data_IF_215043899533
#
_entry.id   IF_215043899533
#
_cell.length_a   1.000
_cell.length_b   1.000
_cell.length_c   1.000
_cell.angle_alpha   90.00
_cell.angle_beta   90.00
_cell.angle_gamma   90.00
#
_symmetry.space_group_name_H-M   'P 1'
#
loop_
_entity.id
_entity.type
_entity.pdbx_description
1 polymer ?
#
# COMPACT_ATOMS: atom_id res chain seq x y z
N UNK A 1 -4.22 -52.68 -2.41
CA UNK A 1 -5.76 -52.53 -3.64
C UNK A 1 -6.25 -51.37 -2.84
N UNK A 2 -6.51 -50.20 -3.39
CA UNK A 2 -7.26 -48.87 -3.57
C UNK A 2 -8.32 -48.69 -1.66
N UNK A 3 -7.04 -47.51 -1.00
CA UNK A 3 -7.85 -46.72 -0.14
C UNK A 3 -8.78 -45.80 -0.45
N UNK A 4 -9.42 -45.91 0.82
CA UNK A 4 -10.25 -44.10 1.13
C UNK A 4 -10.87 -43.20 0.39
N UNK A 5 -11.89 -42.94 0.82
CA UNK A 5 -12.51 -41.97 0.44
C UNK A 5 -14.05 -41.29 1.45
N UNK A 6 -14.38 -41.38 2.35
CA UNK A 6 -15.18 -41.08 3.44
C UNK A 6 -14.73 -40.72 4.49
N UNK A 7 -14.97 -39.23 4.72
CA UNK A 7 -14.05 -38.19 5.53
C UNK A 7 -12.69 -38.17 6.19
N UNK A 8 -11.77 -37.69 5.06
CA UNK A 8 -10.78 -36.82 5.79
C UNK A 8 -11.00 -35.49 5.01
N UNK A 9 -11.59 -34.27 5.98
CA UNK A 9 -11.10 -32.65 5.66
C UNK A 9 -11.49 -32.56 7.19
N UNK A 10 -10.41 -32.37 7.99
CA UNK A 10 -10.04 -31.50 9.32
C UNK A 10 -11.02 -29.99 9.06
N UNK A 11 -11.64 -29.88 8.03
CA UNK A 11 -12.06 -28.61 7.70
C UNK A 11 -13.40 -28.14 8.52
N UNK A 12 -14.08 -29.02 8.78
CA UNK A 12 -15.32 -29.01 9.72
C UNK A 12 -15.22 -28.24 11.18
N UNK A 13 -13.94 -29.32 11.56
CA UNK A 13 -13.41 -28.80 12.84
C UNK A 13 -12.94 -27.84 12.95
N UNK A 14 -12.24 -26.91 11.78
CA UNK A 14 -10.70 -26.10 12.09
C UNK A 14 -11.80 -25.02 11.61
N UNK A 15 -12.74 -25.13 10.72
CA UNK A 15 -13.97 -23.42 10.30
C UNK A 15 -14.82 -23.65 11.79
N UNK A 16 -15.55 -24.53 12.46
CA UNK A 16 -15.84 -24.15 14.12
C UNK A 16 -15.13 -23.24 14.83
N UNK A 17 -13.37 -24.04 15.16
CA UNK A 17 -12.25 -23.10 15.46
C UNK A 17 -12.33 -21.74 14.95
N UNK A 18 -12.22 -21.77 13.99
CA UNK A 18 -12.09 -19.97 13.29
C UNK A 18 -13.16 -19.50 13.81
N UNK A 19 -14.75 -19.94 13.67
CA UNK A 19 -15.75 -18.98 14.01
C UNK A 19 -15.53 -19.04 16.16
N UNK A 20 -15.46 -19.79 16.48
CA UNK A 20 -15.63 -19.76 17.81
C UNK A 20 -14.50 -19.32 18.30
N UNK A 21 -13.15 -18.72 17.68
CA UNK A 21 -12.19 -17.62 17.93
C UNK A 21 -12.56 -16.51 17.94
N UNK A 22 -13.32 -16.32 17.46
CA UNK A 22 -13.54 -14.86 16.30
C UNK A 22 -14.91 -14.65 17.27
N UNK A 23 -15.27 -14.89 17.81
CA UNK A 23 -16.93 -14.46 18.77
C UNK A 23 -17.03 -15.05 19.95
N UNK A 24 -16.23 -16.12 20.07
CA UNK A 24 -16.27 -16.71 21.75
C UNK A 24 -15.30 -16.39 23.09
N UNK A 25 -14.48 -15.66 22.93
CA UNK A 25 -13.56 -15.33 24.10
C UNK A 25 -14.25 -14.38 25.08
N UNK A 26 -15.16 -15.01 25.70
CA UNK A 26 -15.18 -15.18 27.48
C UNK A 26 -15.83 -15.93 27.91
N UNK A 27 -17.03 -16.81 27.29
CA UNK A 27 -17.71 -17.93 27.56
C UNK A 27 -18.19 -19.21 27.64
N UNK A 28 -16.66 -20.06 28.31
CA UNK A 28 -16.78 -21.33 28.72
C UNK A 28 -15.33 -21.74 29.17
N UNK A 29 -15.44 -22.20 30.77
CA UNK A 29 -14.34 -22.71 31.55
C UNK A 29 -14.37 -23.93 31.18
N UNK A 30 -13.35 -25.03 30.94
CA UNK A 30 -13.45 -26.48 30.46
C UNK A 30 -13.73 -27.34 31.68
N UNK A 31 -14.40 -28.17 31.85
CA UNK A 31 -14.61 -29.26 33.25
C UNK A 31 -14.14 -30.39 32.43
N UNK A 32 -13.33 -30.72 33.29
CA UNK A 32 -13.07 -32.45 33.08
C UNK A 32 -13.85 -33.66 33.50
N UNK A 33 -15.15 -33.98 32.89
CA UNK A 33 -15.36 -35.28 33.11
C UNK A 33 -15.38 -35.83 31.94
N UNK A 34 -15.17 -37.18 31.95
CA UNK A 34 -15.23 -38.55 30.88
C UNK A 34 -15.72 -40.05 31.50
N UNK A 35 -17.15 -39.44 31.01
CA UNK A 35 -17.96 -40.95 31.18
C UNK A 35 -18.70 -41.60 29.95
N UNK A 36 -17.55 -42.39 29.47
CA UNK A 36 -18.01 -43.84 29.54
C UNK A 36 -18.71 -44.39 28.12
N UNK A 37 -19.20 -43.61 27.24
CA UNK A 37 -19.84 -44.02 25.82
C UNK A 37 -20.38 -42.92 24.83
N UNK A 38 -18.89 -42.11 24.87
CA UNK A 38 -18.73 -41.79 23.33
C UNK A 38 -17.80 -41.67 22.38
N UNK A 39 -18.39 -41.65 21.01
CA UNK A 39 -17.56 -42.02 19.78
C UNK A 39 -15.98 -40.85 19.68
N UNK A 40 -16.35 -40.36 20.50
CA UNK A 40 -15.39 -39.12 20.98
C UNK A 40 -14.41 -39.75 22.08
N UNK A 41 -14.13 -40.82 22.65
CA UNK A 41 -12.76 -40.84 23.30
C UNK A 41 -11.70 -41.83 22.59
N UNK A 42 -11.56 -41.67 21.44
CA UNK A 42 -10.17 -42.09 20.72
C UNK A 42 -9.58 -40.30 20.26
N UNK A 43 -10.85 -39.37 20.24
CA UNK A 43 -9.82 -37.58 20.11
C UNK A 43 -9.09 -37.22 21.99
N UNK A 44 -9.83 -37.84 22.86
CA UNK A 44 -9.51 -37.21 24.23
C UNK A 44 -7.95 -37.83 24.54
N UNK A 45 -7.93 -39.18 23.96
CA UNK A 45 -6.41 -40.02 24.30
C UNK A 45 -5.60 -39.47 23.45
N UNK A 46 -6.01 -39.15 22.36
CA UNK A 46 -4.95 -37.86 21.57
C UNK A 46 -4.72 -36.17 22.58
N UNK A 47 -5.42 -35.83 23.50
CA UNK A 47 -5.12 -34.52 23.99
C UNK A 47 -5.86 -33.46 23.11
N UNK A 48 -7.17 -33.70 22.59
CA UNK A 48 -7.58 -32.85 21.76
C UNK A 48 -9.26 -32.34 22.91
N UNK A 49 -9.47 -31.04 23.37
CA UNK A 49 -10.83 -31.28 23.51
C UNK A 49 -11.89 -31.06 22.81
N UNK A 50 -12.83 -32.23 23.00
CA UNK A 50 -13.97 -32.47 21.46
C UNK A 50 -14.95 -31.73 22.79
N UNK A 51 -15.38 -30.68 21.26
CA UNK A 51 -16.60 -29.93 21.20
C UNK A 51 -18.07 -30.60 21.20
N UNK A 52 -19.12 -30.93 22.21
CA UNK A 52 -19.83 -31.97 22.04
C UNK A 52 -21.19 -31.03 21.37
N UNK A 53 -22.01 -31.14 20.23
CA UNK A 53 -23.06 -30.76 19.95
C UNK A 53 -24.33 -31.47 19.44
N UNK A 54 -25.52 -31.82 21.26
CA UNK A 54 -25.80 -33.06 20.43
C UNK A 54 -27.29 -32.61 19.61
N UNK A 55 -27.63 -32.53 18.57
CA UNK A 55 -28.54 -32.91 17.73
C UNK A 55 -29.39 -34.34 18.25
N UNK A 56 -30.33 -34.20 19.37
CA UNK A 56 -31.66 -34.46 18.87
C UNK A 56 -31.00 -36.31 20.28
N UNK A 57 -32.30 -36.15 21.12
CA UNK A 57 -32.16 -37.44 21.76
C UNK A 57 -33.59 -38.01 22.54
N UNK A 58 -33.62 -39.02 21.85
CA UNK A 58 -35.30 -39.75 22.69
C UNK A 58 -35.45 -39.80 24.12
N UNK A 59 -36.36 -40.14 25.06
CA UNK A 59 -36.39 -39.97 26.62
C UNK A 59 -35.67 -41.50 26.75
N UNK A 60 -35.01 -41.38 27.28
CA UNK A 60 -34.65 -42.76 28.38
C UNK A 60 -35.02 -42.39 29.66
N UNK A 61 -35.21 -43.19 30.12
CA UNK A 61 -35.82 -43.63 31.78
C UNK A 61 -34.15 -42.97 32.86
N UNK A 62 -33.47 -42.24 32.57
CA UNK A 62 -32.28 -42.21 33.10
C UNK A 62 -31.19 -40.94 32.20
N UNK A 63 -32.22 -39.65 31.96
CA UNK A 63 -31.51 -38.36 32.11
C UNK A 63 -31.98 -37.49 33.18
N UNK A 64 -31.43 -36.67 33.89
CA UNK A 64 -31.81 -35.91 34.80
C UNK A 64 -32.77 -34.72 34.22
N UNK A 65 -33.59 -34.32 35.14
CA UNK A 65 -35.01 -33.42 34.44
C UNK A 65 -34.71 -31.75 33.81
N UNK A 66 -33.33 -31.75 33.68
CA UNK A 66 -32.66 -30.03 33.88
C UNK A 66 -32.40 -30.17 32.42
N UNK A 67 -31.92 -30.92 30.97
CA UNK A 67 -31.90 -30.43 29.63
C UNK A 67 -32.65 -30.02 29.21
N UNK A 68 -33.64 -29.51 29.26
CA UNK A 68 -34.86 -29.87 28.37
C UNK A 68 -34.83 -27.93 28.16
N UNK A 69 -35.64 -27.37 26.78
CA UNK A 69 -35.72 -25.89 26.39
C UNK A 69 -36.52 -25.56 26.89
N UNK A 70 -37.23 -26.31 27.83
CA UNK A 70 -38.14 -25.62 28.92
C UNK A 70 -37.33 -25.09 30.63
N UNK A 71 -36.06 -25.38 30.98
CA UNK A 71 -35.41 -25.27 31.94
C UNK A 71 -34.63 -23.66 32.27
N UNK A 72 -35.08 -23.80 33.36
CA UNK A 72 -34.62 -22.17 33.64
C UNK A 72 -32.98 -21.63 33.34
N UNK A 73 -32.21 -22.85 33.19
CA UNK A 73 -30.83 -22.40 33.14
C UNK A 73 -30.40 -22.87 31.08
N UNK A 74 -31.65 -23.16 30.39
CA UNK A 74 -31.41 -23.29 29.00
C UNK A 74 -31.12 -21.67 28.51
N UNK A 75 -30.07 -21.27 28.31
CA UNK A 75 -29.59 -19.94 27.66
C UNK A 75 -29.90 -19.97 26.35
N UNK A 76 -31.56 -19.52 25.97
CA UNK A 76 -32.31 -19.53 24.73
C UNK A 76 -31.12 -18.24 23.58
N UNK A 77 -30.33 -17.38 24.35
CA UNK A 77 -29.74 -16.49 23.35
C UNK A 77 -28.44 -16.91 22.87
N UNK A 78 -27.23 -17.59 23.68
CA UNK A 78 -26.58 -18.80 23.22
C UNK A 78 -27.16 -19.72 22.33
N UNK A 79 -28.01 -20.41 22.45
CA UNK A 79 -28.46 -21.45 21.16
C UNK A 79 -28.50 -21.05 19.94
N UNK A 80 -29.40 -19.79 20.11
CA UNK A 80 -29.73 -18.53 18.94
C UNK A 80 -28.25 -18.42 17.84
N UNK A 81 -27.28 -18.08 18.84
CA UNK A 81 -26.45 -17.44 18.02
C UNK A 81 -25.26 -19.18 17.53
N UNK A 82 -25.67 -19.75 18.53
CA UNK A 82 -25.04 -21.53 17.82
C UNK A 82 -25.87 -22.02 16.55
N UNK A 83 -26.65 -21.80 17.00
CA UNK A 83 -28.16 -21.92 15.74
C UNK A 83 -27.90 -21.28 13.92
N UNK A 84 -27.74 -19.87 14.24
CA UNK A 84 -27.03 -19.00 13.31
C UNK A 84 -26.08 -19.51 12.79
N UNK A 85 -24.63 -19.61 13.88
CA UNK A 85 -23.47 -19.87 13.35
C UNK A 85 -23.53 -21.01 12.45
N UNK A 86 -24.09 -22.37 12.84
CA UNK A 86 -24.35 -23.04 12.31
C UNK A 86 -24.68 -23.50 10.64
N UNK A 87 -26.17 -22.16 10.35
CA UNK A 87 -26.72 -22.10 9.55
C UNK A 87 -25.82 -21.18 8.58
N UNK A 88 -25.40 -20.36 9.31
CA UNK A 88 -24.16 -19.62 8.25
C UNK A 88 -23.06 -20.06 7.46
N UNK A 89 -22.27 -21.28 8.44
CA UNK A 89 -21.40 -22.68 7.87
C UNK A 89 -21.92 -23.31 6.90
N UNK A 90 -23.67 -23.68 7.33
CA UNK A 90 -24.22 -24.91 6.28
C UNK A 90 -24.56 -23.92 4.80
N UNK A 91 -24.70 -22.54 4.48
CA UNK A 91 -25.44 -22.00 3.68
C UNK A 91 -24.38 -21.21 3.45
N UNK A 92 -22.98 -20.94 3.34
CA UNK A 92 -21.71 -21.51 3.47
C UNK A 92 -20.69 -22.51 2.37
N UNK A 93 -21.03 -23.49 2.65
CA UNK A 93 -20.29 -24.57 2.15
C UNK A 93 -21.68 -24.98 1.41
N UNK A 94 -22.60 -24.98 1.21
CA UNK A 94 -23.57 -25.03 0.29
C UNK A 94 -23.52 -24.15 -1.00
N UNK A 95 -23.23 -23.22 -1.15
CA UNK A 95 -22.42 -21.82 -2.02
C UNK A 95 -21.75 -22.07 -2.52
N UNK A 96 -20.64 -23.06 -1.93
CA UNK A 96 -19.34 -23.95 -2.70
C UNK A 96 -19.83 -24.36 -4.12
N UNK A 97 -19.74 -23.38 -5.37
CA UNK A 97 -19.85 -23.93 -6.38
C UNK A 97 -18.58 -25.32 -7.21
N UNK A 98 -18.78 -26.75 -7.24
CA UNK A 98 -18.02 -26.93 -7.84
C UNK A 98 -17.26 -26.88 -9.46
N UNK A 99 -16.98 -25.80 -9.03
CA UNK A 99 -16.56 -25.43 -10.55
C UNK A 99 -18.05 -25.23 -11.50
N UNK A 100 -19.06 -24.93 -11.29
CA UNK A 100 -20.49 -24.74 -12.09
C UNK A 100 -20.75 -23.51 -12.01
N UNK A 101 -21.30 -22.99 -12.32
CA UNK A 101 -22.18 -21.90 -11.83
C UNK A 101 -23.63 -22.20 -10.89
N UNK A 102 -23.98 -21.01 -10.93
CA UNK A 102 -25.20 -21.13 -9.20
C UNK A 102 -26.50 -21.36 -9.62
N UNK A 103 -27.26 -22.67 -9.62
CA UNK A 103 -28.48 -22.88 -9.80
C UNK A 103 -28.98 -22.70 -8.80
N UNK A 104 -30.10 -22.21 -8.55
CA UNK A 104 -31.97 -21.75 -7.87
C UNK A 104 -33.15 -22.12 -8.75
N UNK A 105 -33.50 -22.99 -8.16
CA UNK A 105 -34.77 -24.03 -8.92
C UNK A 105 -36.09 -23.06 -8.22
N UNK A 106 -37.08 -22.77 -8.94
CA UNK A 106 -38.27 -22.66 -8.38
C UNK A 106 -39.39 -23.91 -9.04
N UNK A 107 -39.97 -24.49 -8.38
CA UNK A 107 -41.23 -25.34 -8.46
C UNK A 107 -42.50 -24.69 -8.07
N UNK A 108 -43.77 -24.81 -8.52
CA UNK A 108 -44.59 -24.66 -8.78
C UNK A 108 -46.06 -24.98 -9.59
N UNK A 109 -47.19 -25.05 -8.98
CA UNK A 109 -48.39 -25.43 -9.81
C UNK A 109 -48.97 -24.22 -9.27
N UNK A 110 -49.46 -23.15 -10.71
CA UNK A 110 -49.86 -22.05 -10.83
C UNK A 110 -51.09 -22.50 -11.42
N UNK A 111 -52.21 -22.17 -10.85
CA UNK A 111 -53.30 -21.45 -11.24
C UNK A 111 -53.77 -20.56 -11.80
N UNK A 112 -54.95 -20.58 -12.57
CA UNK A 112 -54.92 -19.38 -13.89
C UNK A 112 -55.00 -17.83 -13.36
N UNK A 113 -53.99 -16.82 -13.38
CA UNK A 113 -53.56 -15.51 -12.90
C UNK A 113 -52.88 -15.81 -11.20
N UNK A 114 -52.46 -16.66 -11.08
CA UNK A 114 -51.38 -16.64 -9.91
C UNK A 114 -50.03 -16.49 -10.21
N UNK A 115 -49.10 -15.99 -9.41
CA UNK A 115 -47.94 -16.35 -9.77
C UNK A 115 -47.16 -16.70 -8.60
N UNK A 116 -45.55 -17.09 -8.88
CA UNK A 116 -44.99 -17.32 -7.49
C UNK A 116 -43.38 -16.93 -8.05
N UNK A 117 -42.71 -17.00 -7.24
CA UNK A 117 -41.18 -15.48 -7.36
C UNK A 117 -40.62 -16.28 -6.10
N UNK A 118 -39.14 -16.24 -6.98
CA UNK A 118 -37.52 -16.35 -6.45
C UNK A 118 -37.12 -15.50 -6.44
N UNK A 119 -35.90 -15.27 -5.27
CA UNK A 119 -35.24 -14.37 -5.00
C UNK A 119 -34.11 -14.79 -5.20
N UNK A 120 -32.86 -13.93 -5.55
CA UNK A 120 -31.46 -14.47 -5.86
C UNK A 120 -30.44 -12.95 -5.10
N UNK A 121 -29.37 -13.42 -4.76
CA UNK A 121 -28.50 -11.94 -4.52
C UNK A 121 -27.40 -12.37 -5.48
N UNK A 122 -27.15 -11.04 -5.92
CA UNK A 122 -25.98 -11.06 -7.37
C UNK A 122 -25.12 -10.79 -6.81
N UNK A 123 -23.76 -11.16 -6.69
CA UNK A 123 -22.46 -10.94 -6.19
C UNK A 123 -21.26 -10.30 -7.72
N UNK A 124 -21.77 -10.90 -8.74
CA UNK A 124 -20.79 -10.35 -10.22
C UNK A 124 -21.57 -10.00 -11.17
N UNK A 125 -21.17 -9.17 -11.63
CA UNK A 125 -22.23 -8.15 -12.56
C UNK A 125 -22.25 -8.84 -14.20
N UNK A 126 -23.32 -9.53 -14.15
CA UNK A 126 -23.49 -10.54 -14.93
C UNK A 126 -24.97 -10.69 -16.20
N UNK A 127 -25.01 -11.28 -17.00
CA UNK A 127 -26.38 -11.53 -17.98
C UNK A 127 -27.20 -12.78 -17.17
N UNK A 128 -27.95 -13.18 -16.37
CA UNK A 128 -28.07 -14.29 -15.79
C UNK A 128 -29.11 -14.92 -16.51
N UNK A 129 -28.64 -16.84 -17.34
CA UNK A 129 -29.70 -17.42 -17.62
C UNK A 129 -31.05 -18.05 -16.65
N UNK A 130 -32.61 -18.26 -17.37
CA UNK A 130 -33.43 -18.57 -16.75
C UNK A 130 -33.68 -19.52 -17.77
N UNK A 131 -34.07 -20.99 -17.45
CA UNK A 131 -34.70 -21.79 -18.37
C UNK A 131 -35.38 -22.82 -17.12
N UNK A 132 -35.92 -23.46 -18.25
CA UNK A 132 -36.72 -24.26 -17.64
C UNK A 132 -38.12 -25.08 -18.15
N UNK A 133 -39.10 -25.68 -17.65
CA UNK A 133 -39.92 -26.40 -18.35
C UNK A 133 -41.35 -26.21 -18.04
N UNK A 134 -42.45 -26.41 -18.38
CA UNK A 134 -43.77 -25.86 -18.21
C UNK A 134 -44.93 -27.26 -18.48
N UNK A 135 -46.26 -27.32 -18.17
CA UNK A 135 -47.20 -28.20 -18.64
C UNK A 135 -47.29 -27.78 -19.89
N UNK A 136 -47.76 -28.84 -20.98
CA UNK A 136 -47.84 -28.62 -22.21
C UNK A 136 -49.58 -27.96 -22.53
N UNK A 137 -49.82 -26.64 -23.67
CA UNK A 137 -50.69 -25.86 -23.61
C UNK A 137 -51.34 -24.81 -22.59
N UNK A 138 -49.67 -24.59 -22.00
CA UNK A 138 -49.62 -23.15 -20.60
C UNK A 138 -49.10 -22.28 -21.32
N UNK A 139 -49.73 -21.19 -20.90
CA UNK A 139 -48.80 -19.32 -21.32
C UNK A 139 -48.64 -18.91 -19.62
N UNK A 140 -46.95 -18.25 -19.77
CA UNK A 140 -46.72 -18.09 -18.43
C UNK A 140 -45.81 -17.18 -18.70
N UNK A 141 -45.91 -16.03 -18.27
CA UNK A 141 -45.05 -14.51 -18.13
C UNK A 141 -43.93 -14.92 -17.12
N UNK A 142 -42.83 -14.92 -17.74
CA UNK A 142 -41.53 -14.55 -16.92
C UNK A 142 -40.99 -13.66 -16.91
N UNK A 143 -40.70 -13.03 -15.58
CA UNK A 143 -39.85 -11.32 -15.52
C UNK A 143 -39.19 -11.63 -14.27
N UNK A 144 -37.43 -10.82 -14.74
CA UNK A 144 -36.58 -10.81 -13.65
C UNK A 144 -36.40 -9.63 -13.46
N UNK A 145 -36.71 -9.36 -12.25
CA UNK A 145 -36.60 -7.29 -11.64
C UNK A 145 -35.57 -7.72 -10.49
N UNK A 146 -35.37 -5.93 -10.30
CA UNK A 146 -34.17 -5.41 -8.88
C UNK A 146 -35.23 -5.20 -8.13
N UNK A 147 -35.24 -5.33 -6.84
CA UNK A 147 -36.39 -4.64 -5.74
C UNK A 147 -36.66 -3.55 -6.32
N UNK A 148 -35.23 -2.65 -6.84
CA UNK A 148 -35.89 -1.12 -6.75
C UNK A 148 -36.73 -1.16 -8.00
N UNK A 149 -37.35 -2.24 -9.04
CA UNK A 149 -38.19 -2.16 -10.05
C UNK A 149 -37.59 -2.10 -11.33
N UNK A 150 -36.72 -1.94 -11.75
CA UNK A 150 -35.62 -2.09 -12.78
C UNK A 150 -36.43 -3.67 -13.60
N UNK A 151 -36.88 -3.76 -15.01
CA UNK A 151 -36.91 -5.10 -15.48
C UNK A 151 -35.93 -5.50 -16.48
N UNK A 152 -35.02 -6.63 -16.03
CA UNK A 152 -33.74 -7.36 -16.67
C UNK A 152 -34.24 -8.21 -17.46
N UNK A 153 -35.15 -8.60 -17.93
CA UNK A 153 -36.09 -10.14 -18.52
C UNK A 153 -37.85 -9.74 -18.58
N UNK A 154 -38.29 -9.27 -19.64
CA UNK A 154 -39.71 -9.88 -19.91
C UNK A 154 -39.53 -10.32 -20.73
N UNK A 155 -40.82 -12.15 -21.16
CA UNK A 155 -40.86 -12.50 -21.98
C UNK A 155 -42.00 -13.43 -21.47
N UNK A 156 -42.64 -13.66 -22.66
CA UNK A 156 -43.77 -14.67 -22.48
C UNK A 156 -43.91 -15.79 -23.52
N UNK A 157 -43.84 -17.12 -22.50
CA UNK A 157 -43.30 -18.08 -23.40
C UNK A 157 -44.46 -19.04 -23.22
N UNK A 158 -44.25 -20.20 -24.56
CA UNK A 158 -45.69 -20.65 -25.32
C UNK A 158 -44.81 -22.08 -25.19
N UNK A 159 -43.52 -22.59 -25.24
CA UNK A 159 -43.33 -23.87 -25.34
C UNK A 159 -42.63 -24.22 -23.97
N UNK A 160 -42.38 -25.52 -24.48
CA UNK A 160 -42.59 -26.93 -23.22
C UNK A 160 -41.48 -26.52 -22.42
N UNK A 161 -40.63 -26.29 -22.89
CA UNK A 161 -38.70 -26.07 -22.74
C UNK A 161 -38.82 -24.92 -23.14
N UNK A 162 -37.99 -23.63 -22.61
CA UNK A 162 -37.35 -22.94 -22.67
C UNK A 162 -35.81 -22.16 -22.38
N UNK A 163 -35.03 -21.40 -22.81
CA UNK A 163 -34.09 -20.37 -22.28
C UNK A 163 -34.25 -19.53 -22.61
N UNK A 164 -34.08 -18.27 -21.64
CA UNK A 164 -34.31 -17.22 -21.65
C UNK A 164 -33.16 -16.35 -21.11
N UNK A 165 -31.81 -15.54 -21.84
CA UNK A 165 -30.83 -14.77 -21.10
C UNK A 165 -31.44 -13.27 -20.79
N UNK A 166 -31.01 -12.89 -19.75
CA UNK A 166 -31.36 -11.46 -19.38
C UNK A 166 -30.76 -10.59 -20.35
N UNK A 167 -31.51 -9.51 -20.63
CA UNK A 167 -31.10 -8.77 -21.90
C UNK A 167 -30.15 -7.50 -21.35
N UNK A 168 -30.29 -7.19 -20.42
CA UNK A 168 -29.51 -6.19 -19.44
C UNK A 168 -28.73 -7.02 -18.66
N UNK A 169 -27.39 -6.33 -17.85
CA UNK A 169 -26.46 -6.68 -16.94
C UNK A 169 -27.25 -6.60 -15.72
N UNK A 170 -26.76 -7.55 -14.67
CA UNK A 170 -27.92 -7.34 -13.46
C UNK A 170 -26.88 -6.69 -12.69
N UNK A 171 -27.12 -5.11 -12.17
CA UNK A 171 -26.51 -5.14 -10.63
C UNK A 171 -26.10 -5.71 -9.58
N UNK A 172 -24.99 -5.43 -8.75
CA UNK A 172 -24.94 -6.57 -7.32
C UNK A 172 -26.52 -5.83 -6.86
N UNK A 173 -26.56 -7.01 -5.70
CA UNK A 173 -27.41 -7.12 -5.07
C UNK A 173 -28.88 -8.10 -5.19
N UNK A 174 -30.36 -7.46 -4.71
CA UNK A 174 -31.63 -8.91 -4.55
C UNK A 174 -31.82 -8.44 -6.00
N UNK A 175 -32.27 -9.91 -7.32
CA UNK A 175 -33.37 -9.74 -8.25
C UNK A 175 -34.37 -10.56 -7.70
N UNK A 176 -35.35 -10.40 -8.12
CA UNK A 176 -36.99 -11.38 -8.04
C UNK A 176 -36.97 -11.75 -9.33
N UNK A 177 -37.10 -13.33 -9.61
CA UNK A 177 -37.69 -14.02 -10.60
C UNK A 177 -39.26 -13.92 -10.47
N UNK A 178 -39.89 -14.00 -11.35
CA UNK A 178 -41.20 -14.13 -11.18
C UNK A 178 -42.27 -14.17 -12.13
N UNK A 179 -43.09 -16.09 -12.20
CA UNK A 179 -43.83 -16.65 -12.83
C UNK A 179 -44.97 -16.02 -12.76
N UNK A 180 -45.57 -15.55 -13.73
CA UNK A 180 -47.79 -15.77 -13.52
C UNK A 180 -48.12 -16.44 -15.10
N UNK A 181 -49.29 -17.40 -14.73
CA UNK A 181 -49.57 -18.29 -15.64
C UNK A 181 -50.92 -17.02 -15.94
N UNK A 182 -50.64 -17.00 -17.00
CA UNK A 182 -51.63 -15.80 -18.15
C UNK A 182 -52.55 -17.14 -18.73
N UNK A 183 -52.15 -17.82 -18.89
CA UNK A 183 -53.06 -18.94 -20.06
C UNK A 183 -54.20 -19.43 -19.31
N UNK A 184 -54.85 -20.22 -20.36
CA UNK A 184 -56.03 -20.91 -19.68
C UNK A 184 -56.20 -21.99 -18.41
N UNK A 185 -55.23 -22.75 -18.82
CA UNK A 185 -54.97 -23.91 -17.74
C UNK A 185 -53.87 -23.80 -16.92
N UNK A 186 -53.99 -24.92 -15.36
CA UNK A 186 -52.94 -24.80 -14.63
C UNK A 186 -52.13 -25.58 -14.86
N UNK A 187 -50.72 -24.79 -14.99
CA UNK A 187 -49.71 -25.46 -14.72
C UNK A 187 -48.29 -25.38 -14.26
N UNK A 188 -47.75 -26.55 -13.96
CA UNK A 188 -46.53 -27.23 -13.39
C UNK A 188 -45.71 -26.62 -13.95
N UNK A 189 -44.79 -25.49 -13.34
CA UNK A 189 -43.97 -24.81 -13.21
C UNK A 189 -42.48 -25.34 -13.14
N UNK A 190 -41.39 -26.16 -13.80
CA UNK A 190 -39.92 -25.99 -12.98
C UNK A 190 -38.86 -24.91 -13.58
N UNK A 191 -38.50 -23.88 -12.93
CA UNK A 191 -37.56 -22.97 -13.50
C UNK A 191 -36.52 -22.98 -13.10
N UNK A 192 -35.02 -22.49 -13.32
CA UNK A 192 -33.69 -22.64 -12.83
C UNK A 192 -33.37 -21.11 -13.26
N UNK A 193 -32.78 -20.54 -12.14
CA UNK A 193 -31.53 -19.26 -12.31
C UNK A 193 -30.65 -19.95 -12.20
N UNK A 194 -29.58 -19.64 -13.50
CA UNK A 194 -28.28 -19.62 -13.66
C UNK A 194 -27.56 -18.33 -13.64
N UNK A 195 -26.82 -18.27 -12.68
CA UNK A 195 -25.94 -17.23 -12.57
C UNK A 195 -24.52 -17.64 -11.74
N UNK A 196 -23.22 -17.01 -11.79
CA UNK A 196 -22.23 -16.72 -11.26
C UNK A 196 -22.01 -16.16 -10.18
N UNK A 197 -20.97 -16.62 -9.20
CA UNK A 197 -21.16 -16.01 -7.59
C UNK A 197 -19.43 -15.61 -7.68
N UNK A 198 -19.00 -14.67 -7.05
CA UNK A 198 -17.43 -14.48 -6.02
C UNK A 198 -18.25 -13.82 -4.72
N UNK A 199 -18.19 -15.05 -4.02
CA UNK A 199 -18.16 -15.51 -2.63
C UNK A 199 -17.28 -14.32 -1.64
N UNK A 200 -15.92 -14.48 -2.08
CA UNK A 200 -14.60 -14.01 -1.04
C UNK A 200 -14.99 -12.65 -1.83
N UNK A 201 -15.02 -12.37 -2.65
CA UNK A 201 -15.14 -10.94 -3.09
C UNK A 201 -13.40 -10.11 -3.79
N UNK A 202 -12.43 -11.26 -4.40
CA UNK A 202 -11.32 -11.56 -4.72
C UNK A 202 -11.15 -11.26 -6.32
N UNK A 203 -12.67 -10.93 -7.23
CA UNK A 203 -13.46 -10.29 -7.97
C UNK A 203 -12.89 -11.78 -9.45
N UNK A 204 -12.13 -13.22 -8.47
CA UNK A 204 -12.48 -14.43 -9.23
C UNK A 204 -13.90 -15.04 -9.25
N UNK A 205 -14.51 -15.52 -10.05
CA UNK A 205 -15.83 -16.56 -9.66
C UNK A 205 -15.62 -17.37 -9.26
N UNK A 206 -16.32 -18.17 -8.47
CA UNK A 206 -15.94 -19.26 -7.61
C UNK A 206 -16.05 -20.36 -8.21
N UNK A 207 -16.97 -20.50 -9.74
CA UNK A 207 -16.83 -21.39 -10.66
C UNK A 207 -15.58 -21.74 -11.70
N UNK A 208 -14.47 -20.81 -11.66
CA UNK A 208 -13.24 -20.87 -12.11
C UNK A 208 -11.93 -20.57 -10.96
N UNK A 209 -12.61 -20.75 -9.80
CA UNK A 209 -11.88 -21.08 -8.41
C UNK A 209 -11.38 -22.36 -8.41
N UNK A 210 -11.09 -23.42 -8.79
CA UNK A 210 -11.25 -25.01 -8.53
C UNK A 210 -9.90 -25.10 -7.80
N UNK A 211 -9.22 -24.22 -7.21
CA UNK A 211 -7.52 -24.23 -6.16
C UNK A 211 -7.99 -24.49 -4.86
N UNK A 212 -8.22 -25.46 -4.02
CA UNK A 212 -8.27 -25.58 -2.80
C UNK A 212 -7.16 -25.96 -1.98
N UNK A 213 -6.88 -25.42 -0.84
CA UNK A 213 -6.86 -23.92 -1.12
C UNK A 213 -6.96 -22.42 -1.69
N UNK A 214 -8.25 -21.61 -2.54
CA UNK A 214 -7.43 -20.46 -2.45
C UNK A 214 -6.03 -19.98 -1.66
N UNK A 215 -5.44 -19.22 -2.06
CA UNK A 215 -4.09 -18.33 -1.10
C UNK A 215 -4.93 -17.54 -0.65
N UNK A 216 -5.61 -17.95 0.79
CA UNK A 216 -6.03 -16.83 1.64
C UNK A 216 -5.23 -15.57 1.26
N UNK A 217 -5.73 -14.52 1.32
CA UNK A 217 -5.21 -12.92 1.31
C UNK A 217 -4.27 -13.05 2.57
N UNK A 218 -3.57 -12.87 2.22
CA UNK A 218 -1.84 -13.29 3.41
C UNK A 218 -2.90 -12.34 4.80
N UNK A 219 -3.40 -13.25 6.17
CA UNK A 219 -3.47 -12.48 7.17
C UNK A 219 -2.59 -11.34 7.19
N UNK A 220 -3.73 -10.13 7.47
CA UNK A 220 -2.41 -8.91 7.96
C UNK A 220 -3.48 -8.74 9.49
N UNK A 221 -3.36 -9.13 10.54
CA UNK A 221 -4.40 -8.73 11.77
C UNK A 221 -4.23 -7.41 12.28
N UNK A 222 -3.17 -6.48 12.54
CA UNK A 222 -2.92 -5.00 12.63
C UNK A 222 -2.92 -4.34 11.41
N UNK A 223 -2.72 -4.59 10.13
CA UNK A 223 -3.34 -3.72 9.37
C UNK A 223 -2.74 -2.72 8.70
N UNK A 224 -1.36 -3.06 8.65
CA UNK A 224 -0.04 -2.38 8.39
C UNK A 224 0.40 -2.25 6.78
N UNK A 225 -0.22 -3.30 6.18
CA UNK A 225 0.03 -4.02 5.12
C UNK A 225 1.01 -5.41 5.37
N UNK A 226 2.16 -5.24 6.47
CA UNK A 226 2.68 -6.52 6.26
C UNK A 226 1.58 -8.03 6.89
N UNK A 227 1.96 -8.88 5.92
CA UNK A 227 1.32 -10.21 6.13
C UNK A 227 1.82 -10.35 7.08
N UNK A 228 1.23 -11.50 8.08
CA UNK A 228 1.16 -12.50 9.64
C UNK A 228 2.58 -13.48 9.49
N UNK A 229 2.45 -14.13 8.46
CA UNK A 229 3.56 -15.02 7.86
C UNK A 229 5.11 -14.11 7.63
N UNK A 230 4.74 -12.69 6.70
CA UNK A 230 5.94 -12.11 7.34
C UNK A 230 6.40 -11.54 8.13
N UNK A 231 5.57 -10.74 8.80
CA UNK A 231 5.94 -10.61 10.24
C UNK A 231 6.80 -11.61 11.26
N UNK A 232 6.31 -12.89 11.04
CA UNK A 232 6.94 -14.16 11.43
C UNK A 232 8.28 -14.48 11.19
N UNK A 233 8.63 -13.94 9.95
CA UNK A 233 9.53 -13.96 9.29
C UNK A 233 10.48 -12.73 9.59
N UNK A 234 10.21 -12.20 9.95
CA UNK A 234 10.88 -10.37 10.52
C UNK A 234 11.20 -10.78 11.81
N UNK A 235 10.63 -11.27 12.09
CA UNK A 235 10.40 -11.47 13.77
C UNK A 235 9.36 -10.37 14.42
N UNK A 236 8.57 -9.83 13.87
CA UNK A 236 7.54 -8.48 14.41
C UNK A 236 6.72 -9.23 15.01
N UNK A 237 6.06 -8.33 15.51
CA UNK A 237 4.34 -8.09 16.32
C UNK A 237 3.11 -8.48 15.28
N UNK A 238 2.49 -9.33 15.35
CA UNK A 238 1.51 -9.58 14.57
C UNK A 238 0.15 -8.31 14.93
N UNK A 239 0.29 -8.05 16.20
CA UNK A 239 -0.70 -7.51 17.01
C UNK A 239 -0.80 -5.85 16.33
N UNK A 240 0.80 -5.59 16.39
CA UNK A 240 1.54 -4.13 16.64
C UNK A 240 2.00 -3.47 15.24
N UNK A 241 1.02 -2.73 14.72
CA UNK A 241 1.90 -2.05 13.36
C UNK A 241 2.99 -1.49 13.50
N UNK A 242 3.76 -1.14 14.30
CA UNK A 242 5.02 -0.65 14.50
C UNK A 242 5.69 -1.27 15.93
N UNK A 243 6.49 -2.30 15.99
CA UNK A 243 7.13 -2.98 16.39
C UNK A 243 7.83 -2.64 17.92
N UNK A 244 9.01 -1.42 16.75
CA UNK A 244 9.69 -0.87 17.84
C UNK A 244 9.39 0.19 18.11
N UNK A 245 8.14 1.02 17.99
CA UNK A 245 7.48 2.43 18.24
C UNK A 245 8.43 3.50 17.72
N UNK A 246 9.14 3.46 16.62
CA UNK A 246 9.46 4.62 16.21
C UNK A 246 9.19 5.42 15.32
N UNK A 247 7.65 5.09 15.16
CA UNK A 247 6.69 6.08 13.95
C UNK A 247 6.94 5.61 12.76
N UNK A 248 7.59 4.64 12.09
CA UNK A 248 8.14 3.72 10.94
C UNK A 248 7.21 2.54 11.32
N UNK A 249 6.03 2.05 10.64
CA UNK A 249 5.39 0.54 10.46
C UNK A 249 6.14 -0.38 9.98
N UNK A 250 6.04 -1.60 10.52
CA UNK A 250 6.92 -2.71 10.24
C UNK A 250 6.88 -3.28 8.70
N UNK A 251 5.62 -2.97 8.26
CA UNK A 251 5.28 -3.00 6.44
C UNK A 251 6.82 -2.10 5.95
N UNK A 252 6.40 -0.68 6.09
CA UNK A 252 7.44 -0.10 5.79
C UNK A 252 8.80 0.32 6.18
N UNK A 253 9.33 -0.73 6.78
CA UNK A 253 10.49 -0.36 7.14
C UNK A 253 11.25 -1.65 6.22
N UNK A 254 10.39 -3.15 6.45
CA UNK A 254 10.61 -3.92 5.57
C UNK A 254 10.75 -3.82 4.01
N UNK A 255 9.53 -3.15 3.38
CA UNK A 255 9.94 -2.54 2.11
C UNK A 255 11.18 -1.54 1.75
N UNK A 256 11.35 -0.96 2.58
CA UNK A 256 12.96 -0.10 2.95
C UNK A 256 14.29 -1.05 2.85
N UNK A 257 13.98 -1.87 3.59
CA UNK A 257 14.92 -2.52 4.05
C UNK A 257 15.57 -2.14 5.20
N UNK A 258 14.76 -1.42 6.03
CA UNK A 258 15.14 -0.98 7.30
C UNK A 258 14.73 -2.23 8.21
N UNK A 259 15.42 -1.69 9.62
CA UNK A 259 14.96 -3.05 10.93
C UNK A 259 13.78 -2.68 11.60
N UNK A 260 13.05 -3.70 11.33
CA UNK A 260 11.50 -3.53 12.05
C UNK A 260 11.40 -3.81 13.45
N UNK A 261 12.29 -3.94 14.01
CA UNK A 261 13.19 -4.83 15.58
C UNK A 261 14.28 -3.38 16.47
N UNK A 262 14.32 -2.27 15.83
CA UNK A 262 15.50 -1.21 16.15
C UNK A 262 14.68 -0.07 15.78
N UNK A 263 14.39 0.48 16.50
CA UNK A 263 14.16 2.19 16.75
C UNK A 263 14.94 2.95 16.08
N UNK A 264 15.15 3.19 14.61
CA UNK A 264 16.03 3.56 13.62
C UNK A 264 15.39 5.08 12.72
N UNK A 265 14.18 5.37 12.81
CA UNK A 265 13.27 6.05 12.40
C UNK A 265 14.05 7.42 11.91
N UNK A 266 14.71 8.02 13.06
CA UNK A 266 15.85 9.18 13.15
C UNK A 266 16.92 9.58 13.06
N UNK A 267 17.66 7.76 12.40
CA UNK A 267 18.55 7.92 11.85
C UNK A 267 18.85 7.88 10.25
N UNK A 268 20.04 8.46 10.26
CA UNK A 268 20.55 8.28 8.90
C UNK A 268 21.29 7.13 8.66
N UNK A 269 20.68 6.12 7.60
CA UNK A 269 21.28 4.84 7.59
C UNK A 269 22.36 4.73 6.70
N UNK A 270 22.50 5.48 5.10
CA UNK A 270 23.13 5.75 4.24
C UNK A 270 23.95 7.26 3.92
N UNK A 271 24.00 8.14 5.04
CA UNK A 271 24.54 9.05 5.41
C UNK A 271 25.04 10.09 4.69
N UNK A 272 22.94 10.24 4.04
CA UNK A 272 23.39 11.52 2.98
C UNK A 272 22.75 13.01 3.64
N UNK A 273 22.79 12.87 5.28
CA UNK A 273 22.00 13.91 6.20
C UNK A 273 20.26 13.79 5.92
N UNK A 274 19.75 13.11 5.36
CA UNK A 274 18.32 12.47 5.50
C UNK A 274 18.26 11.73 6.21
N UNK A 275 17.01 11.87 7.65
CA UNK A 275 16.43 10.74 8.10
C UNK A 275 15.66 9.83 7.61
N UNK A 276 15.44 8.46 7.79
CA UNK A 276 15.60 7.66 7.39
C UNK A 276 13.47 7.80 7.13
N UNK A 277 12.59 8.02 8.65
CA UNK A 277 11.57 8.85 8.39
C UNK A 277 11.21 9.93 7.01
N UNK A 278 12.09 11.27 7.06
CA UNK A 278 11.79 11.40 6.10
C UNK A 278 11.76 11.34 4.30
N UNK A 279 12.90 10.42 4.46
CA UNK A 279 13.46 9.91 2.97
C UNK A 279 12.17 9.11 2.84
N UNK A 280 11.36 8.41 3.65
CA UNK A 280 10.44 7.12 3.67
C UNK A 280 9.02 8.10 2.81
N UNK A 281 9.04 9.18 3.76
CA UNK A 281 8.02 10.64 3.20
C UNK A 281 8.08 11.33 2.20
N UNK A 282 9.19 11.51 1.40
CA UNK A 282 9.68 12.18 0.39
C UNK A 282 9.62 11.43 -0.58
N UNK A 283 9.42 10.09 -0.62
CA UNK A 283 10.13 9.15 -1.44
C UNK A 283 11.03 8.39 -1.88
N UNK A 284 12.07 8.61 -1.28
CA UNK A 284 13.32 8.37 -1.57
C UNK A 284 13.72 7.35 -0.80
N UNK A 285 14.83 6.73 -0.86
CA UNK A 285 15.75 5.26 -0.56
C UNK A 285 16.26 5.43 0.79
N UNK A 286 16.04 5.28 1.93
CA UNK A 286 17.13 4.94 3.12
C UNK A 286 17.98 4.15 3.61
N UNK A 287 18.20 3.62 2.34
CA UNK A 287 20.04 2.65 2.34
C UNK A 287 20.67 3.09 0.91
N UNK A 288 20.12 3.98 0.18
CA UNK A 288 20.38 4.37 -1.21
C UNK A 288 21.08 6.14 -1.16
N UNK A 289 21.93 6.76 -0.67
CA UNK A 289 21.93 8.34 -0.77
C UNK A 289 21.92 8.96 -2.25
N UNK A 290 21.50 8.18 -3.16
CA UNK A 290 20.63 8.96 -4.09
C UNK A 290 20.32 7.93 -5.25
N UNK A 291 18.89 8.16 -4.90
CA UNK A 291 17.61 7.25 -5.57
C UNK A 291 17.79 7.04 -6.60
N UNK A 292 17.55 8.04 -7.48
CA UNK A 292 17.46 8.34 -9.05
C UNK A 292 19.39 7.41 -10.14
N UNK A 293 19.99 7.86 -8.62
CA UNK A 293 21.36 7.83 -9.48
C UNK A 293 21.68 8.25 -10.05
N UNK A 294 21.90 10.24 -10.37
CA UNK A 294 22.28 10.86 -11.47
C UNK A 294 23.40 11.30 -10.71
N UNK A 295 23.88 11.07 -9.59
CA UNK A 295 24.77 11.43 -8.99
C UNK A 295 24.99 12.71 -7.47
N UNK A 296 23.89 13.51 -8.11
CA UNK A 296 23.75 14.31 -6.57
C UNK A 296 22.97 13.06 -5.83
N UNK A 297 23.33 13.87 -4.44
CA UNK A 297 23.01 12.74 -3.09
C UNK A 297 21.36 13.47 -2.78
N UNK A 298 20.51 12.54 -2.30
CA UNK A 298 18.97 12.86 -2.30
C UNK A 298 18.99 14.05 -0.97
N UNK A 299 19.46 13.96 0.12
CA UNK A 299 20.02 14.75 0.79
C UNK A 299 20.14 16.88 0.24
N UNK A 300 21.11 16.74 -0.69
CA UNK A 300 21.75 17.37 -1.19
C UNK A 300 20.34 18.22 -1.96
N UNK A 301 20.07 17.46 -2.73
CA UNK A 301 18.55 17.84 -3.81
C UNK A 301 17.44 18.07 -3.19
N UNK A 302 17.33 17.61 -1.80
CA UNK A 302 16.17 17.84 -1.06
C UNK A 302 16.26 19.54 -0.63
N UNK A 303 17.58 19.61 -0.15
CA UNK A 303 18.24 20.69 0.87
C UNK A 303 17.82 22.43 -0.73
N UNK A 304 18.18 22.01 -1.50
CA UNK A 304 18.63 22.95 -2.56
C UNK A 304 17.17 22.42 -3.51
N UNK A 305 16.37 21.88 -2.96
CA UNK A 305 14.99 21.87 -3.68
C UNK A 305 14.97 21.45 -5.35
N UNK A 306 15.86 20.53 -5.21
CA UNK A 306 15.80 19.96 -7.30
C UNK A 306 15.20 18.67 -6.57
N UNK A 307 14.82 17.31 -8.14
CA UNK A 307 13.90 16.24 -8.02
C UNK A 307 15.02 14.99 -7.46
N UNK A 308 14.88 14.72 -5.74
CA UNK A 308 15.48 12.74 -6.08
C UNK A 308 15.09 12.07 -6.61
N UNK A 309 13.89 11.99 -7.14
CA UNK A 309 12.95 11.10 -7.78
C UNK A 309 13.36 11.08 -9.35
N UNK A 310 13.94 12.03 -9.82
CA UNK A 310 14.47 12.10 -11.34
C UNK A 310 15.45 12.73 -11.40
N UNK A 311 16.48 12.28 -12.47
CA UNK A 311 17.73 12.66 -13.13
C UNK A 311 17.58 13.66 -13.79
N UNK A 312 17.89 15.25 -12.97
CA UNK A 312 17.54 16.13 -13.65
C UNK A 312 18.67 17.00 -13.13
N UNK A 313 20.11 16.06 -12.71
CA UNK A 313 21.68 16.81 -13.22
C UNK A 313 21.83 17.52 -14.00
N UNK A 314 21.16 17.54 -15.14
CA UNK A 314 21.48 17.95 -16.30
C UNK A 314 20.82 19.13 -16.91
N UNK A 315 19.72 19.72 -15.75
CA UNK A 315 18.97 21.17 -15.85
C UNK A 315 19.81 21.88 -15.32
N UNK A 316 19.20 23.55 -15.76
CA UNK A 316 19.79 24.57 -15.46
C UNK A 316 18.69 25.59 -14.99
N UNK A 317 18.35 25.48 -13.74
CA UNK A 317 17.04 25.95 -13.52
C UNK A 317 17.30 27.62 -13.45
N UNK A 318 18.29 28.44 -12.86
CA UNK A 318 17.80 30.25 -12.87
C UNK A 318 18.81 30.40 -14.11
N UNK A 319 19.58 29.60 -15.32
CA UNK A 319 19.98 30.13 -16.58
C UNK A 319 21.33 30.35 -16.54
N UNK A 320 22.29 30.23 -15.36
CA UNK A 320 23.60 30.92 -15.52
C UNK A 320 24.58 30.11 -16.10
N UNK A 321 24.25 28.72 -16.87
CA UNK A 321 24.83 27.63 -17.74
C UNK A 321 25.86 26.41 -17.68
N UNK A 322 25.79 26.43 -16.27
CA UNK A 322 25.87 25.30 -14.58
C UNK A 322 24.80 24.51 -15.01
N UNK A 323 25.16 23.19 -14.84
CA UNK A 323 24.14 22.52 -14.58
C UNK A 323 23.82 21.53 -13.09
N UNK A 324 23.29 21.05 -12.76
CA UNK A 324 22.58 21.04 -11.02
C UNK A 324 23.80 20.19 -10.96
N UNK A 325 24.26 19.57 -11.93
CA UNK A 325 25.62 18.60 -11.19
C UNK A 325 27.11 18.98 -10.70
N UNK A 326 26.88 19.65 -11.94
CA UNK A 326 28.11 21.15 -11.47
C UNK A 326 28.21 21.90 -10.52
N UNK A 327 26.79 22.15 -9.95
CA UNK A 327 27.12 23.29 -8.86
C UNK A 327 26.81 22.69 -8.01
N UNK A 328 26.42 21.01 -7.93
CA UNK A 328 26.65 20.31 -6.53
C UNK A 328 28.62 20.46 -6.53
N UNK A 329 29.18 19.61 -7.46
CA UNK A 329 30.61 19.71 -7.64
C UNK A 329 31.36 21.29 -6.69
N UNK A 330 30.84 21.98 -7.27
CA UNK A 330 31.26 23.58 -6.88
C UNK A 330 30.34 24.05 -5.60
N UNK A 331 29.68 23.77 -5.22
CA UNK A 331 28.55 24.11 -3.59
C UNK A 331 27.84 25.01 -3.92
N UNK A 332 28.00 26.02 -5.50
CA UNK A 332 26.95 26.50 -5.55
C UNK A 332 25.06 26.01 -5.65
N UNK A 333 24.38 26.75 -5.44
CA UNK A 333 23.11 26.89 -5.41
C UNK A 333 22.41 26.80 -6.99
N UNK A 334 21.86 25.64 -7.15
CA UNK A 334 20.73 25.51 -8.57
C UNK A 334 19.86 26.51 -8.62
N UNK A 335 19.36 27.09 -7.99
CA UNK A 335 18.78 28.39 -7.93
C UNK A 335 18.78 29.48 -7.97
N UNK A 336 20.25 29.90 -7.94
CA UNK A 336 20.72 31.52 -7.81
C UNK A 336 22.10 31.42 -8.54
N UNK A 337 21.69 32.02 -10.03
CA UNK A 337 23.35 32.20 -10.56
C UNK A 337 24.10 33.16 -10.26
N UNK A 338 24.24 33.55 -9.10
CA UNK A 338 25.09 34.63 -7.86
C UNK A 338 25.35 34.53 -6.82
N UNK A 339 25.72 32.99 -6.69
CA UNK A 339 25.80 32.48 -5.02
C UNK A 339 25.97 33.57 -4.00
N UNK A 340 26.98 34.22 -4.10
CA UNK A 340 27.77 35.56 -2.98
C UNK A 340 26.81 36.71 -3.63
N UNK A 341 26.64 37.05 -4.59
CA UNK A 341 25.78 38.21 -4.91
C UNK A 341 26.96 39.75 -5.37
N UNK A 342 28.11 39.23 -5.52
CA UNK A 342 28.85 39.78 -5.79
C UNK A 342 28.80 40.69 -7.10
N UNK A 343 28.19 40.02 -8.20
CA UNK A 343 27.57 40.67 -9.49
C UNK A 343 28.41 39.99 -10.91
N UNK A 344 29.00 38.91 -10.38
CA UNK A 344 30.16 37.79 -11.25
C UNK A 344 28.77 36.21 -11.08
N UNK A 345 28.05 35.62 -12.43
CA UNK A 345 27.67 34.89 -12.19
C UNK A 345 28.26 33.35 -11.84
N UNK A 346 27.99 32.32 -10.67
CA UNK A 346 29.04 31.01 -10.40
C UNK A 346 29.30 30.72 -12.01
N UNK A 347 28.97 30.38 -13.01
CA UNK A 347 29.55 29.55 -14.45
C UNK A 347 30.71 30.44 -14.74
N UNK A 348 30.41 31.80 -14.44
CA UNK A 348 31.76 33.04 -14.90
C UNK A 348 32.81 32.74 -13.86
N UNK A 349 32.06 32.92 -12.81
CA UNK A 349 33.70 32.65 -11.42
C UNK A 349 34.40 31.11 -11.76
N UNK A 350 33.34 30.04 -11.78
CA UNK A 350 34.23 28.79 -12.05
C UNK A 350 35.05 28.89 -13.44
N UNK A 351 34.74 29.52 -14.44
CA UNK A 351 35.49 29.92 -15.75
C UNK A 351 36.59 30.70 -15.14
N UNK A 352 36.82 31.67 -14.49
CA UNK A 352 37.94 32.72 -13.92
C UNK A 352 38.66 31.39 -12.85
N UNK A 353 38.51 30.89 -12.04
CA UNK A 353 38.66 30.45 -11.43
C UNK A 353 38.81 30.82 -9.90
N UNK A 354 37.86 31.91 -9.57
CA UNK A 354 37.29 32.30 -8.71
C UNK A 354 36.20 31.36 -7.48
N UNK A 355 36.14 31.58 -6.76
CA UNK A 355 35.07 30.96 -5.29
C UNK A 355 33.55 31.30 -5.40
N UNK A 356 32.01 31.04 -6.26
CA UNK A 356 31.18 31.28 -6.62
C UNK A 356 30.45 31.31 -4.84
N UNK A 357 31.21 31.24 -3.87
CA UNK A 357 30.15 31.64 -2.96
C UNK A 357 31.04 33.06 -1.94
N UNK A 358 31.82 33.61 -2.44
CA UNK A 358 33.13 34.03 -2.07
C UNK A 358 33.36 35.65 -2.32
N UNK A 359 32.65 36.49 -2.31
CA UNK A 359 32.74 37.62 -2.83
C UNK A 359 34.28 38.34 -3.15
N UNK A 360 34.92 37.96 -2.77
CA UNK A 360 36.60 38.52 -2.37
C UNK A 360 37.84 37.24 -2.54
N UNK A 361 37.83 36.56 -3.58
CA UNK A 361 38.31 35.14 -3.56
C UNK A 361 39.64 35.08 -2.70
N UNK A 362 40.51 36.33 -2.93
CA UNK A 362 41.82 36.61 -1.79
C UNK A 362 42.10 37.24 -0.69
N UNK A 363 40.71 37.58 -0.08
CA UNK A 363 40.88 38.06 0.82
C UNK A 363 41.30 39.46 1.13
N UNK A 364 41.78 40.13 0.22
CA UNK A 364 42.87 41.41 0.21
C UNK A 364 41.87 42.78 0.58
N UNK A 365 40.31 42.89 0.30
CA UNK A 365 39.54 43.79 0.23
C UNK A 365 39.11 44.22 -0.73
N UNK A 366 38.51 43.99 -1.48
CA UNK A 366 38.50 44.11 -3.19
C UNK A 366 37.36 43.04 -3.35
N UNK A 367 36.10 43.35 -4.05
CA UNK A 367 35.67 41.97 -4.56
C UNK A 367 35.78 41.78 -5.83
N UNK A 368 35.54 40.18 -6.18
CA UNK A 368 35.97 39.47 -7.69
C UNK A 368 35.71 40.65 -8.93
N UNK A 369 34.22 41.10 -9.13
CA UNK A 369 33.81 41.70 -9.66
C UNK A 369 34.53 43.36 -9.58
N UNK A 370 34.96 43.75 -8.69
CA UNK A 370 35.57 45.11 -9.18
C UNK A 370 37.17 44.45 -9.42
N UNK A 371 37.57 44.11 -8.77
CA UNK A 371 39.01 43.47 -9.39
C UNK A 371 38.79 42.92 -10.94
N UNK A 372 38.15 42.83 -11.84
CA UNK A 372 38.02 42.33 -12.62
C UNK A 372 38.03 44.01 -13.90
N UNK A 373 36.76 44.34 -13.12
CA UNK A 373 36.35 46.05 -13.59
C UNK A 373 37.74 46.81 -13.60
N UNK A 374 38.73 46.63 -12.82
CA UNK A 374 39.82 47.47 -12.08
C UNK A 374 41.06 46.81 -13.01
N UNK A 375 40.98 45.82 -13.63
CA UNK A 375 41.59 45.10 -14.29
C UNK A 375 42.78 44.39 -13.50
N UNK A 376 43.18 44.18 -12.26
CA UNK A 376 43.80 43.56 -11.41
C UNK A 376 43.32 42.05 -11.29
N UNK A 377 44.04 41.14 -10.98
CA UNK A 377 44.01 39.50 -10.77
C UNK A 377 43.14 39.15 -9.78
N UNK A 378 42.05 39.03 -9.59
CA UNK A 378 40.85 38.02 -8.46
C UNK A 378 41.82 36.95 -7.49
N UNK A 379 42.51 36.52 -7.97
CA UNK A 379 43.51 35.63 -7.54
C UNK A 379 44.58 35.87 -6.85
N UNK A 380 44.99 37.28 -6.92
CA UNK A 380 46.65 37.69 -6.60
C UNK A 380 46.43 39.01 -5.17
N UNK A 381 46.48 38.88 -4.40
CA UNK A 381 45.98 39.99 -3.00
C UNK A 381 47.20 41.19 -2.94
N UNK A 382 47.97 41.28 -4.10
CA UNK A 382 48.55 42.31 -3.84
C UNK A 382 49.13 42.35 -5.62
N UNK A 383 48.74 42.84 -6.84
CA UNK A 383 49.03 42.85 -7.97
C UNK A 383 50.39 43.66 -8.75
N UNK A 384 51.09 44.65 -7.75
CA UNK A 384 52.20 45.19 -8.19
C UNK A 384 53.71 45.37 -7.10
N UNK A 385 53.31 44.11 -5.99
CA UNK A 385 54.22 43.64 -5.56
C UNK A 385 54.56 44.68 -4.55
N UNK A 386 54.16 45.81 -4.07
CA UNK A 386 54.31 46.93 -3.19
C UNK A 386 53.88 46.52 -1.44
N UNK A 387 53.63 45.96 -1.22
CA UNK A 387 53.00 45.23 -0.21
C UNK A 387 51.65 46.03 0.19
N UNK A 388 50.72 46.63 -0.34
CA UNK A 388 49.47 47.14 -0.58
C UNK A 388 48.92 46.21 -0.96
N UNK A 389 47.71 45.74 -0.39
CA UNK A 389 46.77 44.86 -0.67
C UNK A 389 45.83 45.69 -2.37
N UNK A 390 45.26 45.07 -3.17
CA UNK A 390 45.15 45.89 -3.84
C UNK A 390 43.55 46.78 -3.39
N UNK A 391 42.58 46.38 -2.92
CA UNK A 391 41.61 46.58 -2.03
C UNK A 391 42.08 47.75 -1.26
N UNK A 392 43.32 48.06 -0.61
CA UNK A 392 43.66 49.22 0.17
C UNK A 392 44.42 50.29 -0.86
N UNK A 393 45.12 49.28 -1.79
CA UNK A 393 46.03 50.16 -2.44
C UNK A 393 45.42 51.30 -3.43
N UNK A 394 45.80 52.66 -3.11
CA UNK A 394 45.26 54.09 -4.04
C UNK A 394 45.81 53.80 -5.53
N UNK A 395 46.49 52.87 -6.01
CA UNK A 395 47.23 52.57 -7.52
C UNK A 395 47.81 51.50 -7.40
N UNK A 396 47.12 50.73 -7.68
CA UNK A 396 47.34 48.70 -7.63
C UNK A 396 48.29 48.42 -8.72
N UNK A 397 48.24 49.45 -9.48
CA UNK A 397 49.41 48.98 -10.79
C UNK A 397 50.91 49.88 -11.06
N UNK A 398 51.15 50.51 -9.79
CA UNK A 398 52.35 51.51 -9.92
C UNK A 398 53.02 50.97 -8.32
N UNK A 399 53.91 50.04 -8.55
CA UNK A 399 54.45 49.60 -7.19
C UNK A 399 55.47 51.05 -6.06
N UNK A 400 54.58 51.38 -5.62
CA UNK A 400 55.23 52.69 -4.95
C UNK A 400 56.14 52.81 -4.31
N UNK A 401 56.90 51.46 -3.25
CA UNK A 401 57.92 51.48 -2.90
C UNK A 401 59.10 51.15 -4.26
N UNK A 402 59.00 51.06 -5.00
CA UNK A 402 60.14 50.76 -6.50
C UNK A 402 59.90 52.44 -7.03
N UNK A 403 58.62 53.37 -6.72
CA UNK A 403 59.00 54.61 -7.47
C UNK A 403 59.67 55.43 -6.08
N UNK A 404 59.41 55.18 -4.62
CA UNK A 404 60.29 55.64 -3.89
C UNK A 404 61.77 55.65 -3.96
N UNK A 405 61.99 54.18 -4.57
CA UNK A 405 63.69 53.96 -4.67
C UNK A 405 64.36 54.65 -5.52
N UNK A 406 62.87 54.80 -7.00
CA UNK A 406 64.19 55.53 -7.72
C UNK A 406 64.13 57.38 -7.79
N UNK A 407 62.95 57.71 -6.50
CA UNK A 407 63.46 59.14 -6.87
C UNK A 407 63.96 60.09 -5.71
N UNK A 408 63.51 58.96 -4.38
CA UNK A 408 64.27 59.38 -3.75
C UNK A 408 65.70 59.05 -2.84
N UNK A 409 65.44 57.77 -2.52
CA UNK A 409 66.44 56.68 -2.10
C UNK A 409 67.83 56.38 -2.93
N UNK A 410 67.74 56.19 -4.06
CA UNK A 410 68.66 55.71 -5.41
C UNK A 410 69.45 57.52 -5.34
N UNK A 411 68.68 58.62 -5.76
CA UNK A 411 69.58 59.83 -5.85
C UNK A 411 70.03 60.51 -4.46
N UNK A 412 69.86 60.00 -3.06
CA UNK A 412 70.42 60.44 -2.40
C UNK A 412 71.31 59.21 -1.68
N UNK A 413 71.63 58.43 -2.28
CA UNK A 413 72.58 57.70 -2.14
C UNK A 413 73.66 57.91 -3.27
N UNK A 414 73.20 58.51 -4.71
CA UNK A 414 74.36 58.87 -5.81
C UNK A 414 74.56 60.13 -5.50
N UNK A 415 74.08 60.88 -4.69
CA UNK A 415 74.95 62.48 -4.30
C UNK A 415 75.48 62.16 -3.07
N UNK A 416 75.02 61.08 -2.07
CA UNK A 416 75.58 60.96 -0.89
C UNK A 416 77.65 60.46 -1.27
N UNK A 417 77.71 59.42 -2.05
CA UNK A 417 78.63 58.63 -2.66
C UNK A 417 79.52 59.80 -3.40
N UNK A 418 79.01 60.76 -4.29
CA UNK A 418 79.31 62.09 -4.92
C UNK A 418 80.18 63.08 -3.79
N UNK A 419 79.03 63.52 -2.97
CA UNK A 419 80.09 63.89 -1.64
C UNK A 419 81.08 63.36 -1.26
N UNK A 420 81.12 62.22 -0.48
CA UNK A 420 82.07 61.01 -0.33
C UNK A 420 83.08 61.12 -0.79
N UNK A 421 83.08 61.05 -2.09
CA UNK A 421 84.42 61.10 -2.92
C UNK A 421 84.84 62.35 -3.17
N UNK A 422 83.93 63.98 -3.42
CA UNK A 422 84.75 65.07 -3.15
C UNK A 422 85.56 65.51 -1.63
N UNK A 423 84.97 64.97 -0.84
CA UNK A 423 85.41 65.38 0.63
C UNK A 423 87.04 64.62 0.94
N UNK A 424 86.96 63.04 -0.33
CA UNK A 424 88.49 62.45 0.03
C UNK A 424 89.17 63.16 -0.93
#
# INVERSE_FOLDING_TARGET
>A
MSAHGYHQTKYLADLLYAVLLHKGFDMMTITEDTHWQSDHWPFWDRGIPAINVKSGHKPSDITPVVDTPMSSNYNRTQALYLAEAAAYVAVYLGMQGNGRPTRQKLQSTLHLGNSSSLYAVMTVEEKPTVFGTMSPNATVQISLATLDGEVLLSSEVFQENFTLRADKTTPLGIVRLTVKNTGHTSSSVRLFLEYTQDTDGDSAPDSEQYVWPPPDPPLDWDGDGLSDEDEIKHGTDIFVPDTDSDTMSDYVEVINGLNPLRNDAEEDADGDDLTNILEVTIGTSPISNDTDSDGMPDGWEYDFHTNPLVNDSAEDPDNDTLTNLQEYAFGADPLSADGDGDGISDADEVSLGTDPLNEDTDDDGLNDFLEIDNQVDPLQPDTDGDLLPDGLDPNPHVNFIVAILLTTAIPVIVGSLIMWRRIR
#
